data_IF_169241381690
#
_entry.id   IF_169241381690
#
_cell.length_a   1.000
_cell.length_b   1.000
_cell.length_c   1.000
_cell.angle_alpha   90.00
_cell.angle_beta   90.00
_cell.angle_gamma   90.00
#
_symmetry.space_group_name_H-M   'P 1'
#
loop_
_entity.id
_entity.type
_entity.pdbx_description
1 polymer ?
#
# COMPACT_ATOMS: atom_id res chain seq x y z
N UNK A 1 23.47 16.06 33.04
CA UNK A 1 22.19 15.42 32.39
C UNK A 1 21.51 16.34 32.13
N UNK A 2 21.24 16.06 30.80
CA UNK A 2 21.03 16.75 29.98
C UNK A 2 19.42 16.73 29.59
N UNK A 3 18.54 16.88 30.25
CA UNK A 3 16.90 16.81 30.56
C UNK A 3 16.08 16.83 29.11
N UNK A 4 16.27 15.42 28.54
CA UNK A 4 15.65 15.48 27.13
C UNK A 4 13.59 15.80 27.74
N UNK A 5 13.08 17.21 27.04
CA UNK A 5 11.79 17.03 27.22
C UNK A 5 10.63 15.96 26.35
N UNK A 6 10.38 15.52 27.12
CA UNK A 6 9.50 14.83 27.18
C UNK A 6 8.14 14.85 26.18
N UNK A 7 8.10 14.03 24.90
CA UNK A 7 7.10 14.67 24.11
C UNK A 7 5.97 13.57 24.37
N UNK A 8 4.69 14.37 23.83
CA UNK A 8 3.31 13.99 23.75
C UNK A 8 3.06 12.20 23.55
N UNK A 9 1.99 11.60 24.12
CA UNK A 9 2.40 10.37 22.84
C UNK A 9 1.31 10.56 21.66
N UNK A 10 1.78 9.85 20.84
CA UNK A 10 0.74 9.70 19.91
C UNK A 10 -0.43 9.46 19.89
N UNK A 11 -1.64 9.90 18.75
CA UNK A 11 -2.52 9.35 19.32
C UNK A 11 -3.17 7.68 18.81
N UNK A 12 -3.65 7.19 19.45
CA UNK A 12 -4.10 5.80 19.26
C UNK A 12 -4.13 5.14 17.66
N UNK A 13 -3.64 4.67 17.31
CA UNK A 13 -4.19 4.14 15.92
C UNK A 13 -5.32 3.51 15.91
N UNK A 14 -6.58 3.64 15.25
CA UNK A 14 -7.73 3.30 14.98
C UNK A 14 -7.82 1.92 14.61
N UNK A 15 -6.74 1.71 13.61
CA UNK A 15 -7.00 0.27 12.59
C UNK A 15 -6.62 -0.39 13.57
N UNK A 16 -5.45 -0.58 14.42
CA UNK A 16 -4.63 -1.30 14.92
C UNK A 16 -5.66 -1.47 16.51
N UNK A 17 -6.48 -0.95 17.05
CA UNK A 17 -7.58 -1.58 17.83
C UNK A 17 -8.22 -2.48 17.39
N UNK A 18 -8.98 -2.16 16.09
CA UNK A 18 -9.61 -3.21 15.21
C UNK A 18 -8.98 -4.54 15.29
N UNK A 19 -7.55 -4.15 14.08
CA UNK A 19 -6.79 -6.03 13.96
C UNK A 19 -6.57 -6.62 15.75
N UNK A 20 -6.26 -6.09 16.93
CA UNK A 20 -5.93 -6.77 18.20
C UNK A 20 -7.34 -7.05 18.66
N UNK A 21 -8.23 -6.60 18.25
CA UNK A 21 -9.60 -7.71 18.66
C UNK A 21 -9.71 -8.68 17.93
N UNK A 22 -9.90 -8.45 16.62
CA UNK A 22 -9.91 -9.50 15.80
C UNK A 22 -9.33 -10.65 15.58
N UNK A 23 -8.08 -10.33 15.59
CA UNK A 23 -6.96 -11.28 15.22
C UNK A 23 -6.02 -11.62 16.54
N UNK A 24 -5.84 -11.35 17.26
CA UNK A 24 -5.09 -10.87 18.41
C UNK A 24 -5.62 -11.87 19.35
N UNK A 25 -7.20 -10.97 20.13
CA UNK A 25 -7.87 -11.92 20.86
C UNK A 25 -7.87 -13.35 20.86
N UNK A 26 -8.20 -13.56 19.80
CA UNK A 26 -8.34 -15.53 19.82
C UNK A 26 -7.68 -15.93 20.04
N UNK A 27 -5.87 -15.75 20.30
CA UNK A 27 -4.84 -15.95 20.79
C UNK A 27 -4.46 -15.75 22.12
N UNK A 28 -4.95 -14.83 22.30
CA UNK A 28 -4.89 -14.17 24.00
C UNK A 28 -5.18 -15.70 24.75
N UNK A 29 -4.23 -15.66 26.43
CA UNK A 29 -4.23 -16.23 27.09
C UNK A 29 -5.90 -15.87 27.69
N UNK A 30 -6.92 -16.82 27.92
CA UNK A 30 -8.04 -16.99 28.60
C UNK A 30 -7.65 -15.54 29.86
N UNK A 31 -6.56 -15.62 30.94
CA UNK A 31 -6.46 -14.97 32.29
C UNK A 31 -6.22 -13.06 31.62
N UNK A 32 -5.84 -12.97 30.28
CA UNK A 32 -5.94 -11.43 29.81
C UNK A 32 -6.46 -11.29 29.01
N UNK A 33 -7.67 -12.21 28.11
CA UNK A 33 -8.69 -11.83 27.40
C UNK A 33 -9.63 -10.43 27.73
N UNK A 34 -9.35 -10.62 29.32
CA UNK A 34 -10.17 -9.21 29.96
C UNK A 34 -9.52 -7.99 29.81
N UNK A 35 -8.39 -7.81 29.27
CA UNK A 35 -7.55 -6.94 29.38
C UNK A 35 -8.38 -5.63 28.54
N UNK A 36 -8.21 -4.47 28.84
CA UNK A 36 -8.65 -3.14 28.22
C UNK A 36 -8.19 -2.87 27.01
N UNK A 37 -6.96 -3.83 26.84
CA UNK A 37 -6.72 -3.73 25.17
C UNK A 37 -6.94 -4.35 24.15
N UNK A 38 -8.16 -5.57 24.63
CA UNK A 38 -8.51 -6.44 23.52
C UNK A 38 -10.11 -6.06 24.07
N UNK A 39 -11.15 -5.23 24.90
CA UNK A 39 -12.01 -4.83 24.78
C UNK A 39 -12.33 -4.09 22.90
N UNK A 40 -14.05 -5.03 22.91
CA UNK A 40 -14.11 -4.34 21.49
C UNK A 40 -14.55 -2.80 21.48
N UNK A 41 -14.06 -2.87 19.95
CA UNK A 41 -14.05 -1.77 19.54
C UNK A 41 -15.24 -0.78 19.36
N UNK A 42 -15.58 0.38 19.92
CA UNK A 42 -16.73 1.13 19.45
C UNK A 42 -17.22 1.16 17.62
N UNK A 43 -18.37 1.20 17.08
CA UNK A 43 -18.83 1.39 16.10
C UNK A 43 -17.97 2.69 14.91
N UNK A 44 -17.84 3.56 15.75
CA UNK A 44 -17.39 4.88 15.34
C UNK A 44 -15.84 4.40 14.85
N UNK A 45 -14.84 3.34 15.67
CA UNK A 45 -13.63 3.16 15.78
C UNK A 45 -13.62 1.91 14.45
N UNK A 46 -14.29 1.16 14.50
CA UNK A 46 -14.65 0.10 13.85
C UNK A 46 -14.96 0.60 12.32
N UNK A 47 -15.97 1.47 11.83
CA UNK A 47 -16.04 2.78 10.76
C UNK A 47 -14.96 3.53 9.83
N UNK A 48 -14.18 3.81 10.82
CA UNK A 48 -13.09 4.79 10.82
C UNK A 48 -12.03 3.76 10.64
N UNK A 49 -11.95 2.75 10.92
CA UNK A 49 -10.50 1.73 10.36
C UNK A 49 -11.22 0.89 8.99
N UNK A 50 -12.37 0.98 8.88
CA UNK A 50 -12.61 -0.14 7.06
C UNK A 50 -12.37 0.98 6.70
N UNK A 51 -12.63 2.41 7.23
CA UNK A 51 -12.97 3.68 5.59
C UNK A 51 -10.90 3.77 5.77
N UNK A 52 -10.34 3.75 6.50
CA UNK A 52 -8.56 3.49 5.85
C UNK A 52 -8.34 2.83 5.71
N UNK A 53 -8.34 1.48 5.45
CA UNK A 53 -8.45 0.34 5.27
C UNK A 53 -8.61 0.15 3.40
N UNK A 54 -10.13 0.82 3.42
CA UNK A 54 -10.32 1.08 2.08
C UNK A 54 -9.65 2.09 1.15
N UNK A 55 -9.08 3.12 1.71
CA UNK A 55 -8.21 4.22 1.43
C UNK A 55 -7.67 3.73 0.85
N UNK A 56 -6.32 2.96 1.85
CA UNK A 56 -5.35 2.67 1.84
C UNK A 56 -5.35 1.11 0.54
N UNK A 57 -6.17 0.23 0.33
CA UNK A 57 -6.22 -0.76 -0.79
C UNK A 57 -6.60 0.06 -2.16
N UNK A 58 -7.10 1.45 -2.30
CA UNK A 58 -7.60 2.21 -3.32
C UNK A 58 -6.13 2.64 -4.04
N UNK A 59 -5.80 3.13 -2.87
CA UNK A 59 -4.51 3.77 -3.31
C UNK A 59 -2.99 2.97 -4.11
N UNK A 60 -2.82 1.44 -3.32
CA UNK A 60 -2.66 0.92 -3.57
C UNK A 60 -2.40 -0.03 -5.07
N UNK A 61 -4.02 -0.10 -5.25
CA UNK A 61 -4.30 -0.42 -6.42
C UNK A 61 -4.22 0.28 -7.73
N UNK A 62 -4.27 1.69 -7.27
CA UNK A 62 -4.33 2.74 -8.43
C UNK A 62 -2.65 3.21 -8.85
N UNK A 63 -2.17 2.71 -8.02
CA UNK A 63 0.01 2.89 -7.75
C UNK A 63 0.48 1.60 -8.66
N UNK A 64 -0.59 0.58 -8.58
CA UNK A 64 -0.09 -0.79 -9.34
C UNK A 64 -0.39 -0.71 -10.78
N UNK A 65 -1.85 -0.06 -10.83
CA UNK A 65 -2.65 0.63 -12.29
C UNK A 65 -1.03 0.92 -13.21
N UNK A 66 -1.18 2.39 -12.50
CA UNK A 66 -0.07 3.27 -13.29
C UNK A 66 1.41 2.72 -13.50
N UNK A 67 1.85 1.96 -12.63
CA UNK A 67 2.94 1.10 -12.84
C UNK A 67 3.09 -0.15 -14.10
N UNK A 68 1.91 -0.61 -13.95
CA UNK A 68 1.51 -1.59 -15.10
C UNK A 68 1.66 -0.62 -16.55
N UNK A 69 0.71 0.18 -16.51
CA UNK A 69 0.78 1.23 -18.08
C UNK A 69 2.04 1.53 -18.19
N UNK A 70 2.69 2.09 -17.29
CA UNK A 70 4.21 2.27 -17.52
C UNK A 70 5.17 1.53 -18.04
N UNK A 71 5.10 0.27 -18.02
CA UNK A 71 5.93 -0.45 -18.28
C UNK A 71 4.83 -1.19 -19.79
N UNK A 72 4.28 -1.02 -19.98
CA UNK A 72 3.04 -1.25 -21.57
C UNK A 72 3.40 -0.20 -22.15
N UNK A 73 3.85 1.23 -22.25
CA UNK A 73 4.38 2.26 -22.59
C UNK A 73 5.75 2.26 -22.98
N UNK A 74 6.47 1.89 -21.94
CA UNK A 74 7.79 1.64 -22.53
C UNK A 74 8.41 0.31 -23.11
N UNK A 75 7.38 -0.55 -23.07
CA UNK A 75 7.57 -1.61 -23.89
C UNK A 75 7.21 -1.21 -25.77
N UNK A 76 6.26 -0.70 -25.68
CA UNK A 76 5.53 -0.08 -27.09
C UNK A 76 6.30 1.11 -28.05
N UNK A 77 7.12 1.68 -26.95
CA UNK A 77 8.22 2.17 -27.49
C UNK A 77 9.64 2.01 -27.57
N UNK A 78 9.73 0.65 -27.02
CA UNK A 78 10.43 -0.02 -27.53
C UNK A 78 10.38 -0.56 -28.83
N UNK A 79 9.14 -1.00 -29.00
CA UNK A 79 8.78 -1.68 -30.13
C UNK A 79 9.02 -1.27 -31.35
N UNK A 80 8.42 0.29 -31.00
CA UNK A 80 8.52 1.24 -32.04
C UNK A 80 9.58 2.04 -32.81
N UNK A 81 10.83 2.13 -31.77
CA UNK A 81 12.02 2.01 -32.04
C UNK A 81 12.89 1.72 -32.27
N UNK A 82 12.56 0.00 -32.43
CA UNK A 82 13.48 -1.23 -33.05
C UNK A 82 12.27 -1.43 -34.09
N UNK A 83 11.46 -0.99 -34.84
CA UNK A 83 11.02 -1.31 -36.37
C UNK A 83 11.24 -0.20 -36.64
N UNK A 84 11.88 1.14 -36.07
CA UNK A 84 12.22 2.46 -37.04
C UNK A 84 13.66 2.37 -37.40
N UNK A 85 14.79 1.48 -36.52
CA UNK A 85 15.83 1.29 -37.03
C UNK A 85 15.87 -0.14 -37.89
N UNK A 86 15.20 -1.10 -37.82
CA UNK A 86 14.84 -1.97 -39.01
C UNK A 86 14.95 -1.52 -40.03
N UNK A 87 13.74 -0.60 -40.02
CA UNK A 87 12.97 -0.18 -41.58
C UNK A 87 14.24 1.24 -42.15
N UNK A 88 15.06 1.62 -41.34
CA UNK A 88 16.07 2.50 -41.82
C UNK A 88 16.92 1.45 -42.03
N UNK A 89 17.64 0.67 -41.66
CA UNK A 89 18.62 -0.17 -42.30
C UNK A 89 18.68 -0.98 -43.38
N UNK A 90 16.85 -1.33 -43.56
CA UNK A 90 16.25 -2.09 -45.24
C UNK A 90 16.78 -0.84 -46.08
N UNK A 91 15.75 0.06 -46.13
CA UNK A 91 16.45 1.11 -46.83
C UNK A 91 17.61 1.52 -47.18
N UNK A 92 18.55 1.47 -46.40
CA UNK A 92 20.05 1.78 -46.38
C UNK A 92 20.47 0.91 -47.72
N UNK A 93 20.42 -0.71 -47.42
CA UNK A 93 20.64 -1.34 -47.94
C UNK A 93 19.97 -1.59 -49.52
N UNK A 94 18.77 -1.22 -49.73
CA UNK A 94 18.10 -1.18 -51.14
C UNK A 94 18.63 -0.10 -52.29
N UNK A 95 20.32 0.74 -51.50
CA UNK A 95 20.27 2.25 -51.91
C UNK A 95 21.75 1.70 -52.95
N UNK A 96 21.67 0.55 -52.97
CA UNK A 96 23.71 0.25 -53.43
C UNK A 96 23.07 -0.88 -54.76
#
# INVERSE_FOLDING_TARGET
MALVPKLKDPPPNVEKKLDIHEKVLPFVPAEYANDPLYQKPTAVVESSAKKIKHNRRKRYAERKKAKEAEKEQEAENEQEGNEAVVYSARRNYSRT
#
